data_IF_407846791206
#
_entry.id   IF_407846791206
#
_cell.length_a   1.000
_cell.length_b   1.000
_cell.length_c   1.000
_cell.angle_alpha   90.00
_cell.angle_beta   90.00
_cell.angle_gamma   90.00
#
_symmetry.space_group_name_H-M   'P 1'
#
loop_
_entity.id
_entity.type
_entity.pdbx_description
1 polymer ?
#
# COMPACT_ATOMS: atom_id res chain seq x y z
N UNK A 1 -0.29 15.75 7.18
CA UNK A 1 0.31 15.04 6.00
C UNK A 1 -1.48 14.50 5.00
N UNK A 2 -0.95 14.63 3.92
CA UNK A 2 -1.80 14.22 2.99
C UNK A 2 -2.33 12.96 2.78
N UNK A 3 -3.31 12.50 1.81
CA UNK A 3 -3.81 11.22 1.10
C UNK A 3 -2.75 11.10 0.02
N UNK A 4 -1.94 9.66 -0.11
CA UNK A 4 -1.53 9.25 -1.14
C UNK A 4 -2.04 7.86 -1.78
N UNK A 5 -2.31 7.90 -2.64
CA UNK A 5 -2.85 6.66 -3.87
C UNK A 5 -1.70 6.16 -4.69
N UNK A 6 -1.42 5.00 -4.88
CA UNK A 6 -0.54 4.36 -5.33
C UNK A 6 -1.29 3.34 -6.65
N UNK A 7 -1.21 3.26 -7.50
CA UNK A 7 -1.81 2.50 -8.68
C UNK A 7 -0.24 1.59 -9.20
N UNK A 8 -1.21 0.10 -8.88
CA UNK A 8 -0.24 -0.58 -9.06
C UNK A 8 0.62 -1.43 -7.72
N UNK A 9 0.46 -2.43 -7.49
CA UNK A 9 1.07 -3.10 -6.44
C UNK A 9 2.15 -4.36 -6.57
N UNK A 10 2.64 -4.01 -7.58
CA UNK A 10 3.59 -4.89 -8.24
C UNK A 10 4.84 -4.69 -7.03
N UNK A 11 6.29 -4.66 -8.01
CA UNK A 11 7.63 -4.85 -7.49
C UNK A 11 7.63 -3.45 -6.85
N UNK A 12 7.51 -2.44 -7.77
CA UNK A 12 7.54 -1.07 -7.33
C UNK A 12 6.17 -0.42 -6.66
N UNK A 13 5.31 -0.56 -6.79
CA UNK A 13 4.52 -0.02 -5.93
C UNK A 13 3.94 -0.44 -4.81
N UNK A 14 4.28 -1.27 -4.49
CA UNK A 14 4.49 -2.24 -2.46
C UNK A 14 5.76 -0.95 -2.12
N UNK A 15 6.72 -0.97 -2.03
CA UNK A 15 7.76 0.00 -1.56
C UNK A 15 7.69 1.54 -1.40
N UNK A 16 7.04 1.62 -2.46
CA UNK A 16 6.73 3.38 -2.86
C UNK A 16 5.22 3.72 -1.94
N UNK A 17 4.69 2.65 -1.54
CA UNK A 17 3.57 2.89 -1.09
C UNK A 17 3.88 3.03 0.85
N UNK A 18 5.23 2.33 0.96
CA UNK A 18 5.59 1.94 2.39
C UNK A 18 6.28 3.13 2.49
N UNK A 19 7.01 3.95 1.77
CA UNK A 19 8.19 5.11 1.98
C UNK A 19 6.99 6.00 2.39
N UNK A 20 5.81 6.17 1.48
CA UNK A 20 4.92 7.03 1.81
C UNK A 20 4.12 7.00 3.30
N UNK A 21 3.81 5.84 3.65
CA UNK A 21 3.82 5.77 4.79
C UNK A 21 4.22 5.88 5.57
N UNK A 22 5.71 5.58 5.55
CA UNK A 22 7.13 5.78 6.46
C UNK A 22 6.81 7.66 6.55
N UNK A 23 6.61 8.65 5.61
CA UNK A 23 6.83 9.92 5.39
C UNK A 23 5.02 10.31 6.44
N UNK A 24 4.27 8.97 7.23
CA UNK A 24 3.01 9.49 7.40
C UNK A 24 2.18 9.92 6.96
N UNK A 25 1.87 9.43 5.24
CA UNK A 25 0.88 9.58 4.88
C UNK A 25 -0.20 8.62 5.01
N UNK A 26 -1.44 8.63 4.50
CA UNK A 26 -2.25 7.95 4.33
C UNK A 26 -2.39 7.30 2.85
N UNK A 27 -2.23 5.91 2.92
CA UNK A 27 -1.72 4.84 1.73
C UNK A 27 -2.80 4.55 1.52
N UNK A 28 -3.37 4.64 0.01
CA UNK A 28 -4.38 3.42 -0.26
C UNK A 28 -3.73 3.29 -1.83
N UNK A 29 -3.39 2.03 -1.99
CA UNK A 29 -3.64 1.02 -2.89
C UNK A 29 -4.50 0.81 -3.86
N UNK A 30 -4.34 0.82 -5.07
CA UNK A 30 -5.30 0.11 -6.16
C UNK A 30 -4.26 -0.86 -6.69
N UNK A 31 -4.76 -2.33 -7.22
CA UNK A 31 -4.31 -2.82 -8.40
C UNK A 31 -5.24 -3.64 -9.03
N UNK A 32 -4.96 -4.43 -10.22
CA UNK A 32 -6.27 -5.51 -11.17
C UNK A 32 -6.26 -6.33 -10.46
N UNK A 33 -4.83 -6.97 -9.80
CA UNK A 33 -5.00 -7.77 -9.43
C UNK A 33 -5.06 -8.38 -7.64
N UNK A 34 -5.87 -8.53 -7.21
CA UNK A 34 -6.01 -8.94 -5.91
C UNK A 34 -5.26 -9.46 -4.73
N UNK A 35 -4.65 -10.25 -5.73
CA UNK A 35 -3.55 -11.04 -5.18
C UNK A 35 -2.13 -10.08 -4.78
N UNK A 36 -2.21 -9.38 -5.33
CA UNK A 36 -0.81 -7.82 -5.20
C UNK A 36 -1.49 -7.11 -4.12
N UNK A 37 -2.67 -6.92 -4.37
CA UNK A 37 -3.36 -5.58 -2.91
C UNK A 37 -2.93 -6.70 -1.78
N UNK A 38 -3.47 -7.98 -1.15
CA UNK A 38 -3.54 -8.56 -0.59
C UNK A 38 -2.03 -8.98 0.16
N UNK A 39 -0.83 -9.32 -0.51
CA UNK A 39 0.40 -9.65 -0.54
C UNK A 39 1.07 -8.20 -0.09
N UNK A 40 0.47 -6.73 -0.79
CA UNK A 40 0.97 -5.44 0.06
C UNK A 40 0.28 -5.33 1.07
N UNK A 41 -1.12 -5.98 1.43
CA UNK A 41 -0.84 -5.34 3.37
C UNK A 41 -0.27 -5.95 4.31
N UNK A 42 0.43 -6.94 4.13
CA UNK A 42 1.29 -7.81 4.36
C UNK A 42 2.83 -6.49 4.91
N UNK A 43 3.33 -6.07 4.18
CA UNK A 43 4.24 -4.71 3.63
C UNK A 43 4.03 -3.44 4.28
N UNK A 44 2.51 -3.28 4.25
CA UNK A 44 2.06 -2.27 4.47
C UNK A 44 1.55 -2.17 6.29
N UNK A 45 1.86 -3.08 6.65
CA UNK A 45 1.40 -3.55 8.18
C UNK A 45 0.14 -3.06 9.01
N UNK A 46 -1.25 -3.65 7.93
CA UNK A 46 -2.45 -3.84 8.02
C UNK A 46 -2.53 -4.90 8.72
N UNK A 47 -2.13 -5.45 9.35
CA UNK A 47 -2.58 -5.78 10.96
C UNK A 47 -4.22 -5.71 10.70
N UNK A 48 -5.19 -6.00 10.11
CA UNK A 48 -6.40 -5.91 10.10
C UNK A 48 -7.37 -5.91 11.14
N UNK A 49 -7.73 -5.05 11.86
CA UNK A 49 -9.01 -4.75 13.06
C UNK A 49 -9.94 -4.67 11.98
N UNK A 50 -10.46 -5.70 11.96
CA UNK A 50 -12.30 -6.20 12.24
C UNK A 50 -12.67 -5.45 10.92
#
# INVERSE_FOLDING_TARGET
>A
MGKAIVFGAGQMGVPVAHALKILGHDVIIYDNFVSNIEKSKEYLGSSGSL
#
